data_IF_118150070795
#
_entry.id   IF_118150070795
#
_cell.length_a   1.000
_cell.length_b   1.000
_cell.length_c   1.000
_cell.angle_alpha   90.00
_cell.angle_beta   90.00
_cell.angle_gamma   90.00
#
_symmetry.space_group_name_H-M   'P 1'
#
loop_
_entity.id
_entity.type
_entity.pdbx_description
1 polymer ?
#
# COMPACT_ATOMS: atom_id res chain seq x y z
N UNK A 1 -77.23 -17.92 -0.82
CA UNK A 1 -75.68 -17.61 -1.37
C UNK A 1 -75.30 -16.28 -1.28
N UNK A 2 -74.71 -15.66 -0.08
CA UNK A 2 -73.89 -14.60 0.18
C UNK A 2 -72.60 -14.20 -0.25
N UNK A 3 -72.66 -13.83 -1.16
CA UNK A 3 -71.10 -14.16 -1.70
C UNK A 3 -70.29 -12.65 -1.11
N UNK A 4 -69.72 -12.60 -0.11
CA UNK A 4 -68.81 -11.55 0.65
C UNK A 4 -67.43 -11.39 0.07
N UNK A 5 -67.97 -10.36 -1.13
CA UNK A 5 -66.77 -10.14 -1.78
C UNK A 5 -65.57 -9.11 -0.90
N UNK A 6 -64.33 -10.10 -0.90
CA UNK A 6 -63.39 -9.21 -0.29
C UNK A 6 -62.30 -8.72 -1.23
N UNK A 7 -62.48 -7.54 -1.06
CA UNK A 7 -61.73 -5.96 -1.63
C UNK A 7 -60.20 -6.59 -1.18
N UNK A 8 -59.49 -7.22 -1.86
CA UNK A 8 -58.02 -7.05 -1.63
C UNK A 8 -57.30 -5.93 -1.35
N UNK A 9 -56.99 -5.39 -1.00
CA UNK A 9 -56.11 -4.13 -0.90
C UNK A 9 -54.44 -4.49 -1.22
N UNK A 10 -54.33 -4.32 -2.75
CA UNK A 10 -52.97 -4.40 -2.91
C UNK A 10 -52.46 -3.38 -2.12
N UNK A 11 -51.67 -3.96 -1.35
CA UNK A 11 -50.36 -3.37 -0.84
C UNK A 11 -49.35 -2.90 -1.61
N UNK A 12 -49.63 -1.50 -2.73
CA UNK A 12 -48.09 -1.15 -3.07
C UNK A 12 -47.18 -0.87 -2.15
N UNK A 13 -45.81 -1.15 -2.26
CA UNK A 13 -45.00 -0.71 -1.65
C UNK A 13 -44.60 0.79 -2.10
N UNK A 14 -44.40 1.45 -1.37
CA UNK A 14 -44.65 2.97 -1.67
C UNK A 14 -42.76 2.52 -1.97
N UNK A 15 -42.63 3.62 -3.68
CA UNK A 15 -41.10 3.52 -3.92
C UNK A 15 -39.91 4.34 -3.00
N UNK A 16 -40.57 5.04 -2.11
CA UNK A 16 -39.54 5.51 -1.30
C UNK A 16 -39.47 4.61 -0.14
N UNK A 17 -39.93 3.30 0.49
CA UNK A 17 -39.28 2.47 1.17
C UNK A 17 -38.37 1.57 0.42
N UNK A 18 -38.34 1.39 -1.51
CA UNK A 18 -37.24 0.93 -1.89
C UNK A 18 -36.44 1.62 -1.67
N UNK A 19 -36.16 3.19 -1.83
CA UNK A 19 -34.83 3.62 -1.79
C UNK A 19 -34.51 3.56 -0.86
N UNK A 20 -35.04 3.92 0.66
CA UNK A 20 -34.75 3.46 2.02
C UNK A 20 -33.81 2.38 2.16
N UNK A 21 -34.29 1.10 1.81
CA UNK A 21 -34.06 -0.48 1.94
C UNK A 21 -32.89 -0.24 0.82
N UNK A 22 -32.54 0.42 -0.06
CA UNK A 22 -31.70 0.07 -0.60
C UNK A 22 -30.55 0.75 0.02
N UNK A 23 -30.58 2.22 0.01
CA UNK A 23 -30.06 2.78 0.76
C UNK A 23 -29.25 2.23 2.23
N UNK A 24 -29.93 1.49 2.82
CA UNK A 24 -29.47 0.62 4.01
C UNK A 24 -28.74 -0.32 4.15
N UNK A 25 -29.51 -1.21 2.87
CA UNK A 25 -28.13 -2.04 2.30
C UNK A 25 -27.11 -1.85 1.77
N UNK A 26 -26.88 -0.71 1.36
CA UNK A 26 -26.09 -0.22 1.11
C UNK A 26 -24.79 0.68 1.80
N UNK A 27 -24.98 1.29 2.95
CA UNK A 27 -24.92 1.73 3.89
C UNK A 27 -24.72 0.34 4.91
N UNK A 28 -25.10 -0.21 5.12
CA UNK A 28 -24.73 -1.82 6.01
C UNK A 28 -23.78 -2.29 5.56
N UNK A 29 -23.93 -2.45 3.90
CA UNK A 29 -22.56 -3.15 3.11
C UNK A 29 -21.59 -2.57 3.50
N UNK A 30 -21.20 -1.21 3.38
CA UNK A 30 -20.56 -0.48 3.40
C UNK A 30 -19.22 0.02 4.92
N UNK A 31 -20.33 -0.33 5.62
CA UNK A 31 -20.05 -0.41 7.23
C UNK A 31 -19.22 -1.76 7.66
N UNK A 32 -19.56 -3.27 6.83
CA UNK A 32 -19.17 -4.18 6.87
C UNK A 32 -17.92 -4.69 6.26
N UNK A 33 -17.73 -3.64 5.34
CA UNK A 33 -16.74 -3.50 5.14
C UNK A 33 -15.17 -2.80 5.66
N UNK A 34 -15.80 -2.11 6.13
CA UNK A 34 -14.93 -1.29 7.39
C UNK A 34 -14.68 -1.98 8.45
N UNK A 35 -15.50 -2.66 8.68
CA UNK A 35 -15.66 -3.28 10.26
C UNK A 35 -14.49 -4.34 9.87
N UNK A 36 -14.58 -5.24 8.38
CA UNK A 36 -14.06 -5.98 8.08
C UNK A 36 -12.25 -5.44 7.76
N UNK A 37 -11.98 -4.64 7.06
CA UNK A 37 -10.98 -3.97 7.26
C UNK A 37 -10.16 -3.59 8.62
N UNK A 38 -10.86 -2.99 9.40
CA UNK A 38 -10.36 -2.89 11.36
C UNK A 38 -9.58 -4.17 11.77
N UNK A 39 -11.11 -4.93 11.45
CA UNK A 39 -10.68 -6.14 12.33
C UNK A 39 -9.51 -7.09 11.79
N UNK A 40 -9.52 -7.08 10.49
CA UNK A 40 -7.57 -7.54 9.51
C UNK A 40 -6.22 -6.93 10.25
N UNK A 41 -7.10 -5.36 10.26
CA UNK A 41 -5.36 -4.35 10.96
C UNK A 41 -5.48 -5.22 12.27
N UNK A 42 -6.10 -5.20 13.44
CA UNK A 42 -5.93 -5.24 14.25
C UNK A 42 -5.33 -6.80 14.44
N UNK A 43 -5.95 -7.54 13.89
CA UNK A 43 -5.55 -9.30 13.82
C UNK A 43 -3.69 -8.86 13.54
N UNK A 44 -3.53 -8.43 12.74
CA UNK A 44 -2.13 -7.56 12.20
C UNK A 44 -1.05 -6.98 13.00
N UNK A 45 -1.88 -6.84 14.07
CA UNK A 45 -1.13 -6.63 15.66
C UNK A 45 -0.04 -7.57 16.01
N UNK A 46 -1.21 -8.92 15.80
CA UNK A 46 -0.61 -10.25 15.95
C UNK A 46 -0.09 -11.37 15.25
N UNK A 47 0.07 -11.16 13.85
CA UNK A 47 -0.01 -12.03 12.97
C UNK A 47 0.56 -11.63 11.89
N UNK A 48 1.27 -11.88 11.17
CA UNK A 48 2.43 -11.68 9.52
C UNK A 48 1.02 -11.76 8.46
N UNK A 49 0.41 -10.70 7.98
CA UNK A 49 -0.32 -10.90 6.41
C UNK A 49 0.13 -11.39 5.83
N UNK A 50 -0.60 -12.52 5.23
CA UNK A 50 -0.36 -13.46 4.61
C UNK A 50 0.16 -13.21 2.90
N UNK A 51 -0.85 -12.36 2.25
CA UNK A 51 -1.24 -12.03 0.78
C UNK A 51 -1.88 -10.51 0.68
N UNK A 52 -1.14 -9.61 -0.12
CA UNK A 52 -1.97 -8.57 -0.33
C UNK A 52 -2.69 -8.40 -1.46
N UNK A 53 -3.61 -7.18 -1.93
CA UNK A 53 -4.66 -6.76 -2.88
C UNK A 53 -3.91 -7.56 -4.21
N UNK A 54 -2.37 -6.39 -3.82
CA UNK A 54 -1.47 -6.95 -5.15
C UNK A 54 -0.73 -7.61 -5.40
N UNK A 55 -0.56 -8.49 -4.41
CA UNK A 55 -0.25 -9.77 -4.75
C UNK A 55 -0.95 -10.96 -5.14
N UNK A 56 -2.00 -10.91 -4.91
CA UNK A 56 -3.09 -11.86 -5.67
C UNK A 56 -3.65 -11.19 -6.92
N UNK A 57 -3.71 -9.93 -6.95
CA UNK A 57 -3.51 -9.35 -8.71
C UNK A 57 -2.44 -10.01 -9.43
N UNK A 58 -1.54 -9.99 -9.30
CA UNK A 58 -0.27 -10.04 -9.67
C UNK A 58 -0.32 -11.65 -10.38
N UNK A 59 -0.46 -12.67 -9.13
CA UNK A 59 -0.44 -13.98 -9.19
C UNK A 59 -1.20 -14.63 -10.37
N UNK A 60 -2.38 -13.53 -10.54
CA UNK A 60 -3.17 -14.13 -11.21
C UNK A 60 -3.18 -13.92 -12.34
N UNK A 61 -2.10 -12.78 -12.95
CA UNK A 61 -1.41 -12.26 -14.26
C UNK A 61 -0.32 -13.44 -14.05
N UNK A 62 0.39 -13.55 -13.31
CA UNK A 62 1.34 -14.59 -14.01
C UNK A 62 0.91 -15.60 -14.12
N UNK A 63 -0.03 -15.97 -13.50
CA UNK A 63 -0.23 -17.61 -13.86
C UNK A 63 -0.54 -17.42 -15.29
N UNK A 64 -1.07 -16.53 -16.07
CA UNK A 64 -1.23 -16.29 -17.70
C UNK A 64 -0.18 -16.49 -18.87
N UNK A 65 1.37 -16.36 -17.93
CA UNK A 65 2.57 -16.35 -18.39
C UNK A 65 2.57 -17.82 -19.09
N UNK A 66 4.10 -18.07 -19.92
CA UNK A 66 4.75 -18.70 -20.59
C UNK A 66 5.79 -19.34 -20.61
N UNK A 67 6.63 -19.86 -19.43
CA UNK A 67 6.13 -20.81 -18.62
C UNK A 67 5.08 -19.87 -17.42
N UNK A 68 4.17 -20.32 -16.81
CA UNK A 68 3.40 -19.59 -15.95
C UNK A 68 4.40 -19.19 -14.68
N UNK A 69 4.69 -17.93 -14.09
CA UNK A 69 5.44 -16.93 -13.39
C UNK A 69 4.70 -17.52 -11.79
N UNK A 70 5.44 -17.15 -10.68
CA UNK A 70 5.02 -17.07 -9.24
C UNK A 70 5.41 -15.97 -8.70
N UNK A 71 4.93 -15.68 -7.81
CA UNK A 71 5.14 -14.40 -6.61
C UNK A 71 6.48 -15.12 -6.04
N UNK A 72 7.55 -14.41 -5.71
CA UNK A 72 8.63 -14.42 -5.14
C UNK A 72 8.39 -13.29 -3.62
N UNK A 73 7.87 -13.86 -2.88
CA UNK A 73 7.62 -13.38 -1.62
C UNK A 73 7.90 -14.19 -0.57
N UNK A 74 9.07 -13.62 0.99
CA UNK A 74 9.29 -14.57 1.82
C UNK A 74 9.16 -12.81 2.95
N UNK A 75 8.64 -13.54 4.16
CA UNK A 75 8.65 -12.72 5.48
C UNK A 75 9.56 -12.50 5.86
N UNK A 76 10.59 -11.51 6.68
CA UNK A 76 11.47 -11.55 7.23
C UNK A 76 11.53 -10.43 8.45
N UNK A 77 11.21 -11.29 9.78
CA UNK A 77 10.78 -10.42 10.95
C UNK A 77 12.00 -8.56 10.26
N UNK A 78 11.49 -7.85 11.06
CA UNK A 78 11.91 -6.17 11.23
C UNK A 78 13.40 -5.89 11.16
N UNK A 79 13.75 -6.72 12.61
CA UNK A 79 15.53 -6.58 12.80
C UNK A 79 16.04 -7.30 12.25
N UNK A 80 15.94 -8.41 10.72
CA UNK A 80 16.52 -8.67 10.22
C UNK A 80 16.35 -8.30 8.56
N UNK A 81 15.61 -7.04 8.92
CA UNK A 81 15.85 -6.11 8.14
C UNK A 81 16.69 -5.17 7.71
N UNK A 82 17.78 -5.02 6.94
CA UNK A 82 18.83 -3.89 7.39
C UNK A 82 18.73 -2.61 7.03
N UNK A 83 18.96 -1.97 8.18
CA UNK A 83 18.88 -0.44 8.66
C UNK A 83 18.96 0.20 7.57
N UNK A 84 20.22 0.00 6.70
CA UNK A 84 20.14 0.72 5.59
C UNK A 84 19.13 0.80 4.70
N UNK A 85 18.18 -0.26 4.10
CA UNK A 85 17.06 -0.55 3.75
C UNK A 85 15.93 0.43 4.24
N UNK A 86 15.61 0.55 5.83
CA UNK A 86 14.89 1.01 6.44
C UNK A 86 14.99 2.68 5.93
N UNK A 87 16.16 3.29 6.37
CA UNK A 87 16.29 4.38 6.31
C UNK A 87 16.58 5.05 4.87
N UNK A 88 17.01 4.39 3.90
CA UNK A 88 16.85 4.83 2.28
C UNK A 88 15.36 4.86 1.74
N UNK A 89 13.98 4.29 2.71
CA UNK A 89 12.80 3.76 2.21
C UNK A 89 12.55 4.96 3.10
N UNK A 90 12.38 5.51 3.92
CA UNK A 90 11.60 6.75 4.47
C UNK A 90 12.66 7.77 4.33
N UNK A 91 13.55 8.03 3.54
CA UNK A 91 14.44 9.04 3.37
C UNK A 91 13.77 9.45 1.27
N UNK A 92 13.10 8.43 0.94
CA UNK A 92 12.77 8.41 -0.19
C UNK A 92 11.31 8.54 -0.63
N UNK A 93 10.51 7.94 -0.20
CA UNK A 93 9.29 7.75 0.04
C UNK A 93 8.46 8.84 1.34
N UNK A 94 9.07 8.62 2.44
CA UNK A 94 8.04 9.67 3.13
C UNK A 94 8.82 9.79 4.48
N UNK A 95 9.98 10.96 4.35
CA UNK A 95 10.63 11.69 5.37
C UNK A 95 10.36 11.45 6.83
N UNK A 96 9.19 11.72 6.95
CA UNK A 96 8.19 12.09 8.16
C UNK A 96 7.47 10.79 9.13
N UNK A 97 7.74 9.65 8.15
CA UNK A 97 6.94 8.58 8.73
C UNK A 97 7.35 8.24 9.66
N UNK A 98 8.04 8.64 10.85
CA UNK A 98 8.36 8.00 12.00
C UNK A 98 7.68 8.99 13.01
N UNK A 99 6.73 9.92 13.09
CA UNK A 99 6.28 11.13 13.31
C UNK A 99 5.11 11.66 12.78
N UNK A 100 4.73 11.17 11.52
CA UNK A 100 3.76 11.81 10.98
C UNK A 100 2.24 10.32 11.77
N UNK A 101 1.18 11.01 11.96
CA UNK A 101 -0.06 10.12 11.42
C UNK A 101 -0.63 9.68 10.06
N UNK A 102 0.33 9.13 9.34
CA UNK A 102 -0.15 8.64 7.55
C UNK A 102 -0.49 9.81 6.86
N UNK A 103 -0.38 10.78 6.79
CA UNK A 103 -0.17 12.10 6.08
C UNK A 103 0.86 12.98 6.55
N UNK A 104 1.60 13.99 5.59
CA UNK A 104 2.79 14.63 5.13
C UNK A 104 1.89 15.90 4.28
N UNK A 105 1.35 16.98 5.50
CA UNK A 105 0.70 17.84 4.64
C UNK A 105 1.53 18.71 3.78
N UNK A 106 3.19 18.64 4.32
CA UNK A 106 3.98 19.89 3.50
C UNK A 106 4.60 18.99 2.20
N UNK A 107 4.66 17.40 2.35
CA UNK A 107 4.89 16.66 1.19
C UNK A 107 4.17 17.29 0.23
N UNK A 108 2.50 16.96 0.45
CA UNK A 108 1.46 17.21 -0.60
C UNK A 108 1.52 18.70 -1.11
N UNK A 109 1.72 19.54 -0.28
CA UNK A 109 1.82 21.04 -0.83
C UNK A 109 3.13 21.54 -1.78
N UNK A 110 4.52 20.28 -1.15
CA UNK A 110 5.40 20.85 -2.44
C UNK A 110 5.39 19.44 -3.61
N UNK A 111 4.28 18.36 -3.33
CA UNK A 111 4.14 17.82 -4.44
C UNK A 111 3.69 18.58 -5.27
N UNK A 112 2.45 19.52 -4.94
CA UNK A 112 1.35 20.44 -5.58
C UNK A 112 2.03 21.32 -6.39
N UNK A 113 3.23 21.97 -6.15
CA UNK A 113 4.29 23.32 -6.27
C UNK A 113 4.42 22.60 -7.26
N UNK A 114 5.59 21.19 -7.51
CA UNK A 114 6.03 20.51 -8.61
C UNK A 114 5.42 20.87 -9.36
N UNK A 115 4.31 19.69 -9.31
CA UNK A 115 3.30 19.66 -10.40
C UNK A 115 2.56 20.69 -11.29
N UNK A 116 2.28 22.22 -10.54
CA UNK A 116 2.15 23.50 -11.28
C UNK A 116 3.20 24.19 -12.18
N UNK A 117 4.19 24.43 -11.40
CA UNK A 117 5.11 24.35 -12.17
C UNK A 117 6.03 23.84 -13.25
N UNK A 118 5.63 22.08 -13.40
CA UNK A 118 6.02 21.70 -14.06
C UNK A 118 4.78 21.18 -15.22
N UNK A 119 3.63 21.74 -15.11
CA UNK A 119 2.36 21.39 -16.12
C UNK A 119 2.10 20.15 -16.19
N UNK A 120 2.25 19.27 -15.27
CA UNK A 120 1.84 17.62 -15.23
C UNK A 120 2.47 17.35 -13.75
N UNK A 121 1.71 15.72 -13.63
CA UNK A 121 1.65 15.32 -12.53
C UNK A 121 3.38 14.35 -12.51
N UNK A 122 4.19 15.36 -11.50
CA UNK A 122 6.02 14.69 -11.40
C UNK A 122 6.51 14.17 -10.22
N UNK A 123 5.16 14.46 -8.96
CA UNK A 123 5.41 13.94 -7.79
C UNK A 123 4.24 13.93 -6.92
N UNK A 124 4.14 12.81 -6.26
CA UNK A 124 3.07 12.50 -5.39
C UNK A 124 3.47 13.02 -4.07
N UNK A 125 2.02 12.62 -3.19
CA UNK A 125 2.38 13.25 -1.62
C UNK A 125 1.83 12.06 -1.09
N UNK A 126 1.93 10.74 -1.28
CA UNK A 126 1.59 9.70 -0.71
C UNK A 126 2.52 9.14 0.23
N UNK A 127 2.16 8.95 1.45
CA UNK A 127 2.99 8.33 2.65
C UNK A 127 3.16 6.59 2.38
N UNK A 128 4.17 6.46 3.22
CA UNK A 128 4.21 5.01 3.34
C UNK A 128 3.26 4.14 3.97
N UNK A 129 2.60 4.64 4.40
CA UNK A 129 1.02 4.06 5.58
C UNK A 129 0.08 3.99 4.26
N UNK A 130 -0.23 5.50 3.33
CA UNK A 130 -1.39 5.37 2.00
C UNK A 130 -0.14 4.74 1.38
N UNK A 131 0.64 3.99 1.25
CA UNK A 131 1.13 3.52 -0.10
C UNK A 131 0.66 1.98 0.27
N UNK A 132 1.12 1.69 2.06
CA UNK A 132 0.72 0.36 2.70
C UNK A 132 -0.98 -0.09 2.50
N UNK A 133 -1.59 0.79 2.71
CA UNK A 133 -2.74 0.62 3.00
C UNK A 133 -3.90 0.34 1.13
N UNK A 134 -3.32 0.58 0.35
CA UNK A 134 -3.14 0.91 -1.41
C UNK A 134 -2.96 -0.90 -1.55
N UNK A 135 -1.83 -1.25 -1.04
CA UNK A 135 -0.87 -2.13 -1.30
C UNK A 135 -1.87 -3.53 -0.41
N UNK A 136 -2.56 -3.55 0.45
CA UNK A 136 -2.97 -4.27 1.41
C UNK A 136 -4.85 -4.78 0.81
N UNK A 137 -5.36 -3.73 0.19
CA UNK A 137 -6.65 -3.28 0.44
C UNK A 137 -7.06 -3.82 -1.00
N UNK A 138 -6.37 -2.56 -1.99
CA UNK A 138 -7.45 -1.89 -2.65
C UNK A 138 -7.03 -2.54 -3.97
N UNK A 139 -7.20 -1.89 -5.29
CA UNK A 139 -6.91 -2.15 -6.60
C UNK A 139 -5.86 -1.28 -7.16
N UNK A 140 -5.08 -1.30 -7.86
CA UNK A 140 -3.59 -0.27 -8.41
C UNK A 140 -4.89 0.82 -9.45
N UNK A 141 -5.82 0.19 -9.68
CA UNK A 141 -6.51 1.93 -10.63
C UNK A 141 -6.86 3.02 -9.78
N UNK A 142 -6.85 3.96 -10.79
CA UNK A 142 -6.65 5.16 -9.94
C UNK A 142 -8.51 5.81 -10.00
N UNK A 143 -8.98 5.72 -9.05
CA UNK A 143 -10.39 6.53 -8.84
C UNK A 143 -10.60 7.65 -7.44
N UNK A 144 -11.12 8.58 -7.41
CA UNK A 144 -11.00 9.05 -6.10
C UNK A 144 -12.33 8.58 -4.96
N UNK A 145 -12.89 7.43 -5.41
CA UNK A 145 -13.49 6.41 -3.79
C UNK A 145 -12.42 5.64 -3.76
N UNK A 146 -11.46 4.97 -4.51
CA UNK A 146 -10.87 4.30 -4.12
C UNK A 146 -9.74 5.24 -3.18
N UNK A 147 -9.34 6.37 -3.68
CA UNK A 147 -8.54 7.15 -2.81
C UNK A 147 -9.01 7.80 -1.70
N UNK A 148 -10.08 7.94 -1.55
CA UNK A 148 -11.14 7.74 -0.51
C UNK A 148 -10.81 6.87 0.70
N UNK A 149 -10.62 6.04 0.29
CA UNK A 149 -10.86 4.41 0.94
C UNK A 149 -9.62 4.23 1.27
N UNK A 150 -8.44 4.67 0.58
CA UNK A 150 -7.07 4.51 0.87
C UNK A 150 -6.91 5.16 2.40
N UNK A 151 -7.43 6.49 2.45
CA UNK A 151 -7.23 7.55 3.46
C UNK A 151 -7.89 6.97 4.73
N UNK A 152 -9.11 6.60 4.74
CA UNK A 152 -9.93 5.69 5.56
C UNK A 152 -8.61 4.38 6.57
N UNK A 153 -8.74 3.80 5.54
CA UNK A 153 -7.30 2.49 6.05
C UNK A 153 -6.07 3.21 6.36
N UNK A 154 -5.63 4.02 5.84
CA UNK A 154 -4.28 4.67 6.58
C UNK A 154 -4.66 5.19 7.85
N UNK A 155 -5.98 5.79 8.02
CA UNK A 155 -6.29 5.89 9.70
C UNK A 155 -6.45 5.53 10.51
N UNK A 156 -7.29 3.97 9.82
CA UNK A 156 -7.04 2.66 10.84
C UNK A 156 -6.01 1.94 11.01
N UNK A 157 -4.90 1.96 10.27
CA UNK A 157 -3.63 1.35 9.96
C UNK A 157 -2.80 2.05 11.49
N UNK A 158 -2.91 3.59 10.99
CA UNK A 158 -2.03 4.38 12.18
C UNK A 158 -2.77 4.03 13.58
N UNK A 159 -4.19 4.05 13.43
CA UNK A 159 -4.38 3.94 14.75
C UNK A 159 -4.58 2.78 15.97
N UNK A 160 -4.57 1.22 14.83
CA UNK A 160 -4.40 0.67 15.25
C UNK A 160 -2.79 -0.04 15.44
N UNK A 161 -2.06 0.14 14.79
CA UNK A 161 -0.62 -0.51 14.93
C UNK A 161 0.22 0.42 15.15
N UNK A 162 1.15 0.11 15.71
CA UNK A 162 2.56 1.05 15.94
C UNK A 162 3.46 1.21 14.72
N UNK A 163 4.29 2.32 14.80
CA UNK A 163 4.87 2.73 13.16
C UNK A 163 5.78 1.83 12.83
N UNK A 164 6.70 0.70 14.15
CA UNK A 164 7.25 -0.17 13.50
C UNK A 164 6.66 -0.70 13.31
N UNK A 165 5.77 -1.50 13.60
CA UNK A 165 4.69 -2.60 12.68
C UNK A 165 4.47 -2.32 11.46
N UNK A 166 3.76 -1.14 11.13
CA UNK A 166 3.28 -0.62 9.91
C UNK A 166 4.32 -0.83 9.14
N UNK A 167 5.53 -0.39 9.20
CA UNK A 167 6.64 -0.59 8.52
C UNK A 167 7.53 -1.56 8.22
N UNK A 168 7.15 -2.71 9.22
CA UNK A 168 7.60 -4.31 8.98
C UNK A 168 6.52 -4.69 7.83
N UNK A 169 5.35 -4.34 7.97
CA UNK A 169 4.62 -4.74 6.78
C UNK A 169 4.63 -4.36 5.48
N UNK A 170 4.77 -2.82 5.95
CA UNK A 170 5.62 -2.60 4.46
C UNK A 170 6.42 -2.63 3.76
N UNK A 171 7.71 -3.20 4.49
CA UNK A 171 8.88 -3.63 4.01
C UNK A 171 8.98 -4.97 3.50
N UNK A 172 7.86 -5.70 4.04
CA UNK A 172 7.41 -7.13 3.37
C UNK A 172 6.54 -7.28 2.15
N UNK A 173 6.04 -6.53 2.21
CA UNK A 173 4.40 -6.31 1.14
C UNK A 173 4.89 -5.63 0.13
N UNK A 174 5.88 -4.33 0.12
CA UNK A 174 5.94 -3.50 -1.49
C UNK A 174 6.95 -4.68 -2.43
N UNK A 175 6.37 -3.79 -3.43
CA UNK A 175 6.19 -4.09 -4.92
C UNK A 175 7.56 -3.64 -5.39
N UNK A 176 9.03 -4.83 -5.76
CA UNK A 176 10.29 -4.13 -6.22
C UNK A 176 10.48 -4.39 -7.60
N UNK A 177 9.55 -5.27 -8.51
CA UNK A 177 9.50 -5.78 -9.35
C UNK A 177 9.07 -6.54 -10.05
N UNK A 178 8.70 -7.48 -11.40
CA UNK A 178 7.59 -8.02 -11.45
C UNK A 178 7.78 -9.31 -10.99
N UNK A 179 6.61 -9.92 -10.21
CA UNK A 179 6.38 -10.39 -9.11
C UNK A 179 7.23 -10.78 -7.85
N UNK A 180 7.99 -9.73 -7.66
CA UNK A 180 8.87 -9.57 -6.22
C UNK A 180 8.81 -8.67 -5.47
N UNK A 181 8.23 -9.64 -4.29
CA UNK A 181 7.45 -8.73 -3.05
C UNK A 181 8.27 -8.53 -2.03
N UNK A 182 8.32 -8.02 -0.88
CA UNK A 182 8.88 -7.82 0.27
C UNK A 182 10.79 -7.96 0.21
N UNK A 183 11.33 -7.23 1.01
CA UNK A 183 12.52 -6.85 1.31
C UNK A 183 13.59 -7.89 1.06
N UNK A 184 13.22 -9.36 1.82
CA UNK A 184 14.08 -10.54 1.15
C UNK A 184 14.29 -11.04 0.24
N UNK A 185 12.87 -11.09 -0.92
CA UNK A 185 12.64 -11.41 -2.25
C UNK A 185 13.39 -10.46 -2.93
N UNK A 186 13.42 -9.30 -2.52
CA UNK A 186 14.46 -8.06 -3.60
C UNK A 186 15.82 -8.46 -3.15
N UNK A 187 16.07 -8.23 -1.85
CA UNK A 187 17.60 -8.34 -1.53
C UNK A 187 18.45 -9.88 -2.34
N UNK A 188 17.52 -11.15 -2.65
CA UNK A 188 18.11 -12.07 -3.18
C UNK A 188 18.08 -12.07 -4.35
N UNK A 189 16.66 -11.36 -5.02
CA UNK A 189 16.27 -11.59 -6.77
C UNK A 189 17.56 -10.58 -7.26
N UNK A 190 17.71 -9.26 -6.73
CA UNK A 190 18.96 -8.50 -7.43
C UNK A 190 20.47 -8.37 -7.00
N UNK A 191 20.62 -8.99 -5.79
CA UNK A 191 22.23 -8.58 -5.27
C UNK A 191 22.69 -10.06 -4.62
N UNK A 192 21.74 -11.43 -4.59
CA UNK A 192 22.11 -12.58 -3.93
C UNK A 192 22.26 -12.79 -2.79
N UNK A 193 21.85 -11.79 -2.14
CA UNK A 193 22.26 -11.61 -0.04
C UNK A 193 20.58 -11.82 0.23
N UNK A 194 20.61 -12.28 1.83
CA UNK A 194 19.40 -12.20 2.34
C UNK A 194 19.46 -10.30 2.71
N UNK A 195 18.20 -9.39 2.70
CA UNK A 195 17.97 -8.48 3.36
C UNK A 195 18.77 -7.71 4.29
N UNK A 196 19.13 -8.62 5.31
CA UNK A 196 19.76 -8.12 6.64
C UNK A 196 21.41 -7.83 6.33
N UNK A 197 22.21 -8.10 5.02
CA UNK A 197 23.25 -7.77 4.80
C UNK A 197 23.10 -6.78 3.47
N UNK A 198 21.98 -5.82 2.95
CA UNK A 198 21.78 -4.97 2.13
C UNK A 198 22.60 -3.85 2.60
N UNK A 199 23.67 -3.36 2.05
CA UNK A 199 24.64 -1.97 2.04
C UNK A 199 23.85 -1.04 1.67
N UNK A 200 24.52 0.23 2.35
CA UNK A 200 24.10 1.44 1.72
C UNK A 200 23.56 1.95 0.79
N UNK A 201 24.23 1.68 -0.26
CA UNK A 201 24.02 1.57 -2.16
C UNK A 201 23.38 0.91 -2.71
N UNK A 202 23.23 -0.45 -2.32
CA UNK A 202 22.27 -1.67 -2.50
C UNK A 202 21.14 -0.62 -2.13
N UNK A 203 20.89 -0.42 -0.62
CA UNK A 203 19.64 -0.09 -0.06
C UNK A 203 18.82 1.38 -0.63
N UNK A 204 19.51 2.71 -1.53
CA UNK A 204 19.52 3.21 -1.75
C UNK A 204 18.96 2.74 -3.36
N UNK A 205 19.68 2.29 -4.30
CA UNK A 205 19.09 1.73 -5.68
C UNK A 205 17.92 1.30 -5.71
N UNK A 206 17.35 0.48 -4.67
CA UNK A 206 16.44 -0.55 -4.34
C UNK A 206 15.39 0.84 -4.27
N UNK A 207 15.61 1.77 -3.18
CA UNK A 207 14.56 2.92 -2.95
C UNK A 207 13.96 3.37 -4.39
N UNK A 208 14.83 3.75 -4.74
CA UNK A 208 14.82 4.51 -6.57
C UNK A 208 13.79 3.95 -6.80
N UNK A 209 13.51 2.15 -7.05
CA UNK A 209 13.04 1.47 -7.78
C UNK A 209 11.40 2.00 -7.70
N UNK A 210 10.92 2.02 -6.14
CA UNK A 210 9.24 1.65 -5.57
C UNK A 210 8.54 2.50 -6.29
N UNK A 211 8.68 4.10 -6.83
CA UNK A 211 7.77 4.26 -7.78
C UNK A 211 7.37 3.93 -9.38
N UNK A 212 8.66 2.83 -9.73
CA UNK A 212 8.19 2.35 -10.78
C UNK A 212 8.81 1.04 -10.89
N UNK A 213 8.31 -0.05 -9.96
CA UNK A 213 9.24 -1.15 -9.40
C UNK A 213 9.62 -1.88 -11.03
N UNK A 214 8.40 -2.15 -11.51
CA UNK A 214 8.51 -3.07 -13.35
C UNK A 214 9.67 -2.45 -13.88
N UNK A 215 9.30 -1.24 -14.20
CA UNK A 215 10.63 -0.47 -15.28
C UNK A 215 11.39 -0.38 -15.35
N UNK A 216 12.11 0.02 -13.76
CA UNK A 216 13.14 -0.31 -13.20
C UNK A 216 13.77 -1.70 -13.44
N UNK A 217 12.72 -2.62 -13.15
CA UNK A 217 13.40 -3.91 -13.23
C UNK A 217 13.42 -4.43 -14.35
N UNK A 218 13.13 -4.04 -15.66
CA UNK A 218 13.13 -4.20 -17.16
C UNK A 218 14.56 -3.43 -17.67
N UNK A 219 14.94 -2.30 -16.64
CA UNK A 219 15.74 -1.05 -16.95
C UNK A 219 17.40 -1.05 -15.75
N UNK A 220 17.71 -2.27 -15.74
CA UNK A 220 18.52 -2.12 -14.30
C UNK A 220 19.70 -1.74 -14.98
N UNK A 221 20.17 -0.85 -14.41
CA UNK A 221 21.35 0.03 -14.28
C UNK A 221 21.56 1.07 -14.97
N UNK A 222 19.93 1.69 -15.35
CA UNK A 222 20.08 3.21 -15.47
C UNK A 222 20.72 4.31 -15.03
N UNK A 223 21.31 5.19 -15.95
CA UNK A 223 21.84 5.70 -15.07
C UNK A 223 21.09 7.07 -14.30
N UNK A 224 19.87 6.95 -14.45
CA UNK A 224 18.85 7.48 -13.64
C UNK A 224 18.34 7.47 -12.38
N UNK A 225 18.60 6.11 -12.08
CA UNK A 225 18.65 4.43 -10.81
C UNK A 225 20.03 5.40 -10.18
N UNK A 226 21.39 5.39 -11.18
CA UNK A 226 22.47 5.87 -10.09
C UNK A 226 22.78 7.26 -9.70
N UNK A 227 22.20 7.62 -10.56
CA UNK A 227 22.42 9.32 -9.83
C UNK A 227 21.25 9.75 -8.76
N UNK A 228 20.05 9.42 -8.81
CA UNK A 228 18.96 9.24 -8.10
C UNK A 228 19.29 8.77 -6.50
N UNK A 229 20.16 7.05 -6.64
CA UNK A 229 20.93 6.37 -5.46
C UNK A 229 21.58 7.36 -5.05
N UNK A 230 22.34 8.09 -5.29
CA UNK A 230 23.61 8.62 -5.19
C UNK A 230 22.78 10.05 -4.03
N UNK A 231 21.83 10.43 -4.39
CA UNK A 231 21.05 11.69 -3.66
C UNK A 231 20.19 10.99 -2.24
N UNK A 232 20.01 9.72 -2.29
CA UNK A 232 19.50 9.02 -0.91
C UNK A 232 20.79 8.59 0.05
N UNK A 233 21.50 7.94 -0.99
CA UNK A 233 22.51 7.49 0.04
C UNK A 233 22.68 8.31 0.75
N UNK A 234 23.14 9.86 0.67
CA UNK A 234 23.84 10.65 1.05
C UNK A 234 23.04 11.43 2.42
N UNK A 235 21.43 11.19 1.88
CA UNK A 235 20.86 11.73 3.44
C UNK A 235 20.30 10.68 3.62
N UNK A 236 19.97 9.64 3.36
CA UNK A 236 19.54 8.51 4.25
C UNK A 236 19.80 8.14 5.85
N UNK A 237 20.76 8.68 6.27
CA UNK A 237 21.58 8.81 7.41
C UNK A 237 20.74 9.49 8.30
N UNK A 238 20.13 10.31 8.03
CA UNK A 238 19.08 11.46 8.53
C UNK A 238 17.79 11.00 9.38
N UNK A 239 17.67 10.00 8.34
CA UNK A 239 15.95 9.38 8.69
C UNK A 239 15.91 8.35 9.82
N UNK A 240 15.06 8.69 10.52
CA UNK A 240 14.47 8.12 12.02
C UNK A 240 14.03 6.60 11.71
N UNK A 241 14.30 6.09 12.36
CA UNK A 241 13.86 4.56 12.50
C UNK A 241 12.68 4.36 13.54
N UNK A 242 11.34 3.67 13.14
CA UNK A 242 10.62 3.90 14.29
C UNK A 242 11.02 2.89 15.16
N UNK A 243 10.60 3.54 16.39
CA UNK A 243 10.96 2.21 17.91
C UNK A 243 10.03 1.49 18.03
N UNK A 244 9.41 0.51 18.46
CA UNK A 244 8.66 -0.19 18.84
C UNK A 244 8.32 0.43 20.35
N UNK A 245 7.12 1.24 20.79
CA UNK A 245 6.89 1.49 22.30
C UNK A 245 6.37 0.31 23.06
#
# INVERSE_FOLDING_TARGET
MVAVSGTQRTRTVSPTRWIVYAGSVFAGAWLATQLFYLAQIALWSFINPGSTAFMRTDAWWLSRDKPPAQIQHQWVPYDQISRNLKRALIASEDSTFATNNGYDVDAILQAWEKNKARGRIVAGGSTITQQLARNLFLSREKSYIRKGQELIITWMLETVLDKERIFEIYLNSVEWGRGVYGAEAAARYYYKIPASRLGAWQSARLAVMLPKPRWFDAHRGSAYQAQRAAVIARRMGAAELPQSQ
#
